data_IF_436791560304
#
_entry.id   IF_436791560304
#
_cell.length_a   1.000
_cell.length_b   1.000
_cell.length_c   1.000
_cell.angle_alpha   90.00
_cell.angle_beta   90.00
_cell.angle_gamma   90.00
#
_symmetry.space_group_name_H-M   'P 1'
#
loop_
_entity.id
_entity.type
_entity.pdbx_description
1 polymer ?
#
# COMPACT_ATOMS: atom_id res chain seq x y z
N UNK A 1 -8.75 3.54 -13.13
CA UNK A 1 -7.57 3.44 -12.64
C UNK A 1 -7.96 2.70 -11.09
N UNK A 2 -7.31 1.64 -10.59
CA UNK A 2 -7.61 1.35 -9.49
C UNK A 2 -6.36 1.11 -8.52
N UNK A 3 -6.86 0.84 -7.15
CA UNK A 3 -5.32 0.78 -5.98
C UNK A 3 -5.65 -0.10 -5.57
N UNK A 4 -4.53 -1.49 -5.94
CA UNK A 4 -4.30 -2.77 -5.34
C UNK A 4 -3.64 -2.75 -4.22
N UNK A 5 -4.21 -3.16 -2.84
CA UNK A 5 -3.35 -2.96 -1.28
C UNK A 5 -3.18 -4.94 -1.15
N UNK A 6 -2.19 -5.01 -1.42
CA UNK A 6 -1.52 -6.17 -1.11
C UNK A 6 -0.64 -6.40 0.18
N UNK A 7 -0.62 -7.47 0.55
CA UNK A 7 -0.06 -8.12 1.80
C UNK A 7 0.86 -9.41 1.19
N UNK A 8 2.73 -9.20 1.30
CA UNK A 8 2.70 -10.62 0.86
C UNK A 8 3.16 -11.86 2.24
N UNK A 9 3.32 -13.30 1.53
CA UNK A 9 3.15 -14.18 2.23
C UNK A 9 3.78 -13.95 3.76
N UNK A 10 3.25 -13.43 4.52
CA UNK A 10 4.24 -13.90 5.75
C UNK A 10 3.94 -15.17 6.15
N UNK A 11 5.26 -15.85 6.45
CA UNK A 11 5.32 -17.09 6.76
C UNK A 11 4.59 -17.57 8.03
N UNK A 12 3.04 -17.54 7.65
CA UNK A 12 2.71 -17.94 8.92
C UNK A 12 2.11 -19.00 9.38
N UNK A 13 2.58 -20.46 10.02
CA UNK A 13 1.70 -21.00 10.14
C UNK A 13 0.65 -21.24 10.50
N UNK A 14 -0.43 -20.45 10.17
CA UNK A 14 -1.28 -20.45 10.78
C UNK A 14 -2.20 -21.69 9.84
N UNK A 15 -2.50 -22.53 10.14
CA UNK A 15 -2.73 -23.88 9.66
C UNK A 15 -4.54 -23.99 9.27
N UNK A 16 -4.95 -23.16 9.65
CA UNK A 16 -6.43 -23.11 9.55
C UNK A 16 -6.78 -22.72 8.18
N UNK A 17 -6.12 -22.66 7.38
CA UNK A 17 -6.43 -22.16 6.17
C UNK A 17 -5.41 -23.52 5.12
N UNK A 18 -4.96 -23.95 4.92
CA UNK A 18 -4.25 -24.74 4.32
C UNK A 18 -4.62 -25.57 3.45
N UNK A 19 -5.86 -26.06 3.75
CA UNK A 19 -7.20 -26.57 2.84
C UNK A 19 -7.70 -25.61 1.93
N UNK A 20 -7.58 -24.16 1.30
CA UNK A 20 -8.30 -23.73 0.98
C UNK A 20 -6.91 -22.38 0.45
N UNK A 21 -6.34 -22.78 -0.08
CA UNK A 21 -4.94 -21.66 -0.67
C UNK A 21 -5.82 -20.30 -1.79
N UNK A 22 -6.45 -20.57 -2.76
CA UNK A 22 -7.27 -19.48 -3.00
C UNK A 22 -7.89 -18.49 -2.06
N UNK A 23 -8.43 -18.60 -0.89
CA UNK A 23 -9.06 -18.40 0.58
C UNK A 23 -8.29 -17.43 0.89
N UNK A 24 -7.07 -17.96 1.35
CA UNK A 24 -6.02 -17.37 1.86
C UNK A 24 -4.78 -16.04 1.11
N UNK A 25 -5.25 -16.42 -0.43
CA UNK A 25 -4.41 -15.44 -1.45
C UNK A 25 -5.76 -14.33 -1.22
N UNK A 26 -6.74 -14.43 -1.26
CA UNK A 26 -8.13 -13.76 -1.72
C UNK A 26 -7.72 -12.31 -0.42
N UNK A 27 -7.73 -13.57 0.85
CA UNK A 27 -7.74 -12.40 1.96
C UNK A 27 -6.55 -11.57 1.97
N UNK A 28 -5.01 -11.79 1.16
CA UNK A 28 -4.10 -10.36 0.77
C UNK A 28 -4.51 -9.48 0.05
N UNK A 29 -5.35 -9.69 -0.72
CA UNK A 29 -5.69 -8.57 -1.72
C UNK A 29 -6.84 -7.68 -1.45
N UNK A 30 -6.86 -6.64 -1.62
CA UNK A 30 -8.08 -5.87 -1.25
C UNK A 30 -7.55 -4.36 -2.64
N UNK A 31 -9.10 -3.99 -2.82
CA UNK A 31 -9.02 -2.55 -4.10
C UNK A 31 -9.33 -1.79 -3.51
N UNK A 32 -8.98 -0.15 -3.61
CA UNK A 32 -9.41 1.02 -3.37
C UNK A 32 -9.81 1.93 -4.31
N UNK A 33 -10.94 2.32 -4.71
CA UNK A 33 -10.92 3.40 -5.39
C UNK A 33 -10.70 4.57 -5.78
N UNK A 34 -9.86 4.67 -7.21
CA UNK A 34 -9.68 6.00 -7.42
C UNK A 34 -9.62 7.38 -6.73
N UNK A 35 -10.25 7.41 -6.37
CA UNK A 35 -10.95 8.92 -5.73
C UNK A 35 -10.28 8.91 -4.52
N UNK A 36 -10.01 7.61 -3.97
CA UNK A 36 -9.17 7.45 -2.77
C UNK A 36 -7.86 8.16 -2.75
N UNK A 37 -7.09 8.73 -4.37
CA UNK A 37 -6.04 9.08 -4.30
C UNK A 37 -5.06 10.35 -4.18
N UNK A 38 -4.69 11.06 -3.32
CA UNK A 38 -4.38 12.27 -3.07
C UNK A 38 -2.80 12.06 -3.44
N UNK A 39 -2.68 13.13 -4.66
CA UNK A 39 -1.00 13.10 -5.58
C UNK A 39 -0.58 13.98 -4.39
N UNK A 40 0.81 13.69 -4.67
CA UNK A 40 1.97 14.53 -4.42
C UNK A 40 2.16 15.93 -3.47
N UNK A 41 2.18 16.27 -2.69
CA UNK A 41 2.29 17.69 -2.04
C UNK A 41 0.75 18.39 -1.97
N UNK A 42 -0.27 17.62 -2.09
CA UNK A 42 -1.54 17.70 -1.47
C UNK A 42 -1.91 17.27 0.16
N UNK A 43 -2.62 18.07 0.61
CA UNK A 43 -2.87 18.18 2.42
C UNK A 43 -3.46 16.64 2.21
N UNK A 44 -3.41 16.22 3.14
CA UNK A 44 -4.77 14.66 3.35
C UNK A 44 -5.44 15.31 4.41
N UNK A 45 -6.40 15.46 4.70
CA UNK A 45 -7.65 15.55 5.77
C UNK A 45 -7.81 14.60 6.30
N UNK A 46 -8.14 14.56 7.48
CA UNK A 46 -8.28 13.65 7.97
C UNK A 46 -10.03 13.69 8.61
N UNK A 47 -10.72 13.04 8.14
CA UNK A 47 -11.85 12.45 8.64
C UNK A 47 -12.50 12.87 9.88
N UNK A 48 -13.36 13.93 10.30
CA UNK A 48 -13.97 13.78 11.89
C UNK A 48 -15.03 12.38 12.37
N UNK A 49 -15.78 12.54 11.36
CA UNK A 49 -16.67 11.00 11.46
C UNK A 49 -16.45 9.69 11.65
N UNK A 50 -14.93 9.43 11.83
CA UNK A 50 -14.29 7.83 12.04
C UNK A 50 -13.65 7.28 12.72
N UNK A 51 -13.51 8.79 13.93
CA UNK A 51 -13.21 8.34 15.52
C UNK A 51 -10.77 8.37 15.27
N UNK A 52 -10.68 7.21 15.67
CA UNK A 52 -9.17 6.96 15.50
C UNK A 52 -9.09 6.87 13.63
N UNK A 53 -7.80 7.81 13.55
CA UNK A 53 -7.23 7.25 12.40
C UNK A 53 -5.72 7.46 12.49
N UNK A 54 -5.62 5.70 11.82
CA UNK A 54 -4.37 5.33 11.61
C UNK A 54 -3.79 5.27 10.44
N UNK A 55 -2.11 5.63 9.87
CA UNK A 55 -1.66 5.66 8.56
C UNK A 55 -0.79 4.32 9.01
N UNK A 56 -0.68 3.95 7.73
CA UNK A 56 0.64 2.91 7.43
C UNK A 56 1.40 3.85 5.98
N UNK A 57 2.67 3.20 6.16
CA UNK A 57 3.98 3.75 4.89
C UNK A 57 3.38 1.92 4.28
N UNK A 58 3.34 2.48 2.75
CA UNK A 58 3.55 1.44 1.47
C UNK A 58 4.71 1.85 0.75
N UNK A 59 5.21 1.07 0.40
CA UNK A 59 5.73 0.90 -1.29
C UNK A 59 4.71 0.76 -2.15
N UNK A 60 4.79 2.13 -3.48
CA UNK A 60 3.67 1.75 -4.33
C UNK A 60 4.07 1.65 -5.62
N UNK A 61 3.27 0.77 -6.22
CA UNK A 61 4.43 0.21 -7.29
C UNK A 61 3.45 0.40 -9.06
N UNK A 62 3.86 1.38 -9.44
CA UNK A 62 3.14 1.76 -10.75
C UNK A 62 2.87 0.16 -11.72
N UNK A 63 1.85 0.01 -11.71
CA UNK A 63 1.53 -0.91 -13.37
C UNK A 63 1.96 -0.03 -14.37
N UNK A 64 2.63 -0.59 -15.59
CA UNK A 64 2.91 -0.65 -17.20
C UNK A 64 2.14 -1.19 -18.07
N UNK A 65 1.30 -2.29 -17.67
CA UNK A 65 0.64 -3.01 -18.97
C UNK A 65 -0.58 -3.62 -18.55
N UNK A 66 -1.75 -4.21 -19.55
CA UNK A 66 -2.51 -4.75 -19.07
C UNK A 66 -2.53 -6.88 -18.79
N UNK A 67 -3.28 -6.95 -18.00
CA UNK A 67 -2.36 -8.78 -17.52
C UNK A 67 -3.60 -9.20 -16.45
N UNK A 68 -3.54 -10.49 -16.54
CA UNK A 68 -4.58 -11.54 -16.16
C UNK A 68 -3.82 -12.61 -16.19
N UNK A 69 -3.98 -13.23 -14.65
CA UNK A 69 -3.42 -14.74 -14.17
C UNK A 69 -2.26 -14.66 -14.97
N UNK A 70 -1.08 -13.67 -14.26
CA UNK A 70 0.48 -12.89 -14.32
C UNK A 70 1.50 -14.42 -13.73
N UNK A 71 2.22 -15.66 -14.07
CA UNK A 71 2.79 -16.12 -13.50
C UNK A 71 3.96 -15.47 -13.06
N UNK A 72 4.59 -15.54 -11.73
CA UNK A 72 5.43 -14.80 -10.78
C UNK A 72 6.26 -14.42 -11.27
N UNK A 73 7.14 -15.01 -12.11
CA UNK A 73 8.20 -15.43 -12.88
C UNK A 73 8.23 -14.56 -14.02
N UNK A 74 7.07 -13.85 -14.40
CA UNK A 74 6.46 -12.67 -15.24
C UNK A 74 6.42 -11.07 -14.69
N UNK A 75 6.23 -11.30 -13.46
CA UNK A 75 5.13 -9.81 -13.26
C UNK A 75 6.25 -8.96 -13.00
N UNK A 76 7.76 -8.87 -13.25
CA UNK A 76 7.88 -8.04 -13.36
C UNK A 76 8.09 -7.18 -14.76
N UNK A 77 7.61 -7.47 -15.70
CA UNK A 77 7.08 -7.06 -17.27
C UNK A 77 6.27 -5.98 -16.94
N UNK A 78 5.16 -6.18 -15.83
CA UNK A 78 4.06 -5.58 -15.47
C UNK A 78 4.38 -3.95 -14.62
N UNK A 79 5.40 -3.65 -14.25
CA UNK A 79 5.81 -2.47 -13.65
C UNK A 79 6.73 -2.14 -13.67
N UNK A 80 7.19 -0.32 -14.13
CA UNK A 80 8.35 0.41 -14.33
C UNK A 80 8.38 1.17 -13.07
N UNK A 81 7.84 1.88 -11.93
CA UNK A 81 8.47 2.65 -10.97
C UNK A 81 8.21 2.50 -10.12
N UNK A 82 8.51 3.07 -9.04
CA UNK A 82 8.42 2.77 -7.54
C UNK A 82 8.28 4.13 -7.00
N UNK A 83 7.30 4.53 -5.88
CA UNK A 83 7.42 5.65 -5.02
C UNK A 83 6.60 4.77 -3.72
N UNK A 84 6.77 5.97 -2.74
CA UNK A 84 6.24 5.70 -1.61
C UNK A 84 4.45 6.18 -1.03
N UNK A 85 3.92 5.49 -0.39
CA UNK A 85 2.79 6.04 -0.41
C UNK A 85 2.33 5.79 1.53
N UNK A 86 1.17 6.83 1.71
CA UNK A 86 0.69 6.43 3.07
C UNK A 86 -0.46 6.18 3.02
N UNK A 87 -0.86 5.04 3.26
CA UNK A 87 -2.66 4.54 3.69
C UNK A 87 -2.91 4.66 4.76
N UNK A 88 -4.26 5.32 4.74
CA UNK A 88 -4.98 5.56 6.02
C UNK A 88 -6.09 5.07 5.98
N UNK A 89 -6.73 4.81 7.31
CA UNK A 89 -7.87 3.86 8.02
C UNK A 89 -8.25 4.67 8.88
N UNK A 90 -9.40 4.65 8.98
CA UNK A 90 -10.77 4.71 10.30
C UNK A 90 -10.38 4.04 11.45
N UNK A 91 -9.44 3.52 12.17
CA UNK A 91 -9.65 2.27 12.68
C UNK A 91 -10.38 1.85 14.11
N UNK A 92 -10.89 3.12 14.69
CA UNK A 92 -11.76 3.33 15.63
C UNK A 92 -13.48 3.10 14.79
N UNK A 93 -14.03 3.26 13.47
CA UNK A 93 -14.68 2.48 12.61
C UNK A 93 -15.01 1.12 12.32
N UNK A 94 -13.46 1.02 12.13
CA UNK A 94 -13.27 -0.27 11.71
C UNK A 94 -13.96 -1.48 12.70
N UNK A 95 -12.59 -1.66 13.33
CA UNK A 95 -13.08 -2.29 14.99
C UNK A 95 -14.82 -2.51 15.40
N UNK A 96 -15.65 -1.46 15.24
CA UNK A 96 -16.69 -1.04 15.28
C UNK A 96 -17.66 -2.13 14.88
N UNK A 97 -17.44 -1.71 13.49
CA UNK A 97 -18.28 -2.78 12.10
C UNK A 97 -17.12 -4.23 12.36
N UNK A 98 -16.28 -4.54 12.59
CA UNK A 98 -15.68 -5.69 12.58
C UNK A 98 -16.41 -6.80 13.83
N UNK A 99 -16.73 -5.89 15.14
CA UNK A 99 -17.45 -6.20 16.01
C UNK A 99 -18.70 -6.49 15.49
N UNK A 100 -19.65 -5.65 14.91
CA UNK A 100 -20.80 -6.13 14.37
C UNK A 100 -20.91 -7.06 13.29
N UNK A 101 -19.86 -7.48 12.79
CA UNK A 101 -19.91 -8.26 11.58
C UNK A 101 -20.44 -7.78 10.47
N UNK A 102 -20.19 -6.70 10.46
CA UNK A 102 -20.57 -5.49 9.12
C UNK A 102 -19.91 -5.03 8.08
N UNK A 103 -19.60 -4.75 7.04
CA UNK A 103 -18.57 -4.14 6.37
C UNK A 103 -18.04 -3.18 6.67
N UNK A 104 -17.07 -3.06 6.58
CA UNK A 104 -15.95 -1.66 7.25
C UNK A 104 -15.21 -1.10 5.69
N UNK A 105 -15.67 -1.40 4.86
CA UNK A 105 -14.81 -1.18 3.18
C UNK A 105 -14.84 0.53 3.30
N UNK A 106 -15.64 0.99 3.80
CA UNK A 106 -15.95 2.81 4.34
C UNK A 106 -15.06 3.08 4.97
N UNK A 107 -14.36 2.19 5.96
CA UNK A 107 -13.14 3.07 7.04
C UNK A 107 -12.13 3.37 6.10
N UNK A 108 -11.29 2.14 5.51
CA UNK A 108 -10.37 2.29 4.54
C UNK A 108 -10.41 3.06 3.04
N UNK A 109 -11.76 3.25 2.40
CA UNK A 109 -12.19 3.80 0.96
C UNK A 109 -12.99 4.91 0.92
N UNK A 110 -11.98 5.77 1.72
CA UNK A 110 -12.85 7.41 1.70
C UNK A 110 -12.07 8.00 0.89
N UNK A 111 -12.26 8.66 0.03
CA UNK A 111 -11.72 10.16 -0.37
C UNK A 111 -10.10 10.38 -0.06
N UNK A 112 -9.41 10.69 -0.53
CA UNK A 112 -7.99 10.89 0.16
C UNK A 112 -7.39 10.02 1.29
N UNK A 113 -7.67 8.64 1.29
CA UNK A 113 -7.19 8.01 2.23
C UNK A 113 -6.05 7.30 1.42
N UNK A 114 -5.25 7.79 0.61
CA UNK A 114 -4.25 7.48 0.14
C UNK A 114 -3.32 8.55 -0.28
N UNK A 115 -2.42 8.37 0.39
CA UNK A 115 -1.26 9.91 -0.34
C UNK A 115 0.02 9.31 -0.87
N UNK A 116 0.09 9.35 -2.54
CA UNK A 116 0.87 9.22 -3.05
C UNK A 116 2.29 10.28 -3.45
N UNK A 117 3.75 9.11 -3.19
CA UNK A 117 4.98 10.34 -3.65
C UNK A 117 4.63 10.29 -5.48
N UNK A 118 6.16 11.03 -5.41
CA UNK A 118 6.50 11.29 -7.12
C UNK A 118 6.59 9.64 -7.33
N UNK A 119 6.77 9.25 -8.61
CA UNK A 119 7.48 7.76 -9.21
C UNK A 119 8.49 8.09 -9.42
N UNK A 120 9.49 7.35 -9.46
CA UNK A 120 10.72 7.32 -9.85
C UNK A 120 10.98 5.83 -10.81
N UNK A 121 11.62 5.65 -12.22
CA UNK A 121 11.29 5.16 -12.70
C UNK A 121 12.45 3.80 -12.56
N UNK A 122 12.31 2.51 -12.78
CA UNK A 122 13.12 1.50 -12.57
C UNK A 122 13.71 1.37 -13.66
N UNK A 123 15.36 1.48 -13.71
CA UNK A 123 16.08 1.27 -14.31
C UNK A 123 16.02 -0.37 -14.79
N UNK A 124 16.51 -0.82 -15.95
CA UNK A 124 15.88 -2.37 -16.15
C UNK A 124 16.91 -3.33 -14.95
N UNK A 125 17.30 -2.65 -13.74
CA UNK A 125 18.17 -3.54 -12.72
C UNK A 125 16.76 -4.27 -12.03
N UNK A 126 17.14 -5.20 -11.18
CA UNK A 126 16.05 -6.30 -10.58
C UNK A 126 15.70 -5.15 -8.98
N UNK A 127 14.37 -5.01 -8.41
CA UNK A 127 14.09 -4.14 -7.39
C UNK A 127 15.19 -4.52 -6.32
N UNK A 128 16.10 -4.61 -5.90
CA UNK A 128 16.91 -5.00 -4.87
C UNK A 128 16.11 -4.84 -3.07
N UNK A 129 17.32 -4.54 -2.44
CA UNK A 129 17.38 -3.99 -1.66
C UNK A 129 16.89 -2.54 -1.35
N UNK A 130 16.49 -1.96 -0.29
CA UNK A 130 15.69 -0.61 -0.31
C UNK A 130 15.91 -0.22 1.51
N UNK A 131 16.32 1.20 1.51
CA UNK A 131 16.66 1.55 2.79
C UNK A 131 15.00 2.97 2.83
N UNK A 132 14.56 2.76 3.27
CA UNK A 132 13.36 3.79 3.38
C UNK A 132 13.40 4.40 4.55
N UNK A 133 13.13 5.59 4.80
CA UNK A 133 13.29 6.73 6.09
C UNK A 133 11.44 7.44 5.82
N UNK A 134 11.30 7.82 6.80
CA UNK A 134 10.00 8.30 7.25
C UNK A 134 10.30 8.98 7.81
N UNK A 135 9.74 10.18 7.91
CA UNK A 135 10.02 11.49 8.88
C UNK A 135 8.17 11.66 9.15
N UNK A 136 7.46 11.55 10.69
CA UNK A 136 6.12 12.26 10.94
C UNK A 136 6.31 13.33 11.93
N UNK A 137 6.59 14.06 11.60
CA UNK A 137 7.14 15.40 12.18
C UNK A 137 8.41 15.14 12.45
N UNK A 138 8.67 15.53 14.39
CA UNK A 138 9.97 14.73 14.82
C UNK A 138 10.45 13.85 14.89
N UNK A 139 9.91 12.76 14.44
CA UNK A 139 9.68 11.11 15.01
C UNK A 139 10.10 10.40 13.11
N UNK A 140 11.29 10.12 13.11
CA UNK A 140 11.99 9.04 12.25
C UNK A 140 11.62 7.74 12.27
N UNK A 141 11.55 7.23 10.87
CA UNK A 141 11.70 5.40 11.27
C UNK A 141 12.35 4.86 10.15
N UNK A 142 13.27 4.41 10.48
CA UNK A 142 14.23 3.99 8.84
C UNK A 142 13.98 2.27 8.82
N UNK A 143 13.66 2.16 7.67
CA UNK A 143 13.45 0.44 7.24
C UNK A 143 14.38 0.15 6.41
N UNK A 144 14.67 -1.30 6.51
CA UNK A 144 15.76 -1.79 5.45
C UNK A 144 14.18 -3.25 5.14
N UNK A 145 14.79 -3.04 3.97
CA UNK A 145 13.61 -4.08 2.97
C UNK A 145 14.23 -4.95 1.83
N UNK A 146 14.69 -6.42 2.30
CA UNK A 146 15.70 -7.12 1.49
C UNK A 146 14.25 -7.99 0.61
N UNK A 147 14.90 -7.65 -0.54
CA UNK A 147 14.52 -8.61 -1.97
C UNK A 147 13.02 -8.11 -1.77
N UNK A 148 12.52 -6.52 -2.21
CA UNK A 148 11.54 -6.19 -2.59
C UNK A 148 10.81 -6.47 -3.82
N UNK A 149 11.14 -6.63 -4.97
CA UNK A 149 10.93 -7.14 -6.06
C UNK A 149 10.06 -8.34 -6.05
N UNK A 150 10.71 -9.54 -5.13
CA UNK A 150 10.38 -10.76 -4.83
C UNK A 150 8.70 -10.38 -4.13
N UNK A 151 8.41 -9.34 -3.03
CA UNK A 151 7.58 -9.29 -2.73
C UNK A 151 6.26 -8.53 -3.78
N UNK A 152 7.01 -7.69 -4.44
CA UNK A 152 6.09 -7.07 -5.12
C UNK A 152 5.65 -7.96 -6.93
N UNK A 153 6.46 -8.88 -7.01
CA UNK A 153 6.20 -10.07 -8.07
C UNK A 153 4.79 -10.52 -7.25
N UNK A 154 4.72 -11.11 -5.85
CA UNK A 154 4.02 -11.98 -5.36
C UNK A 154 2.59 -11.23 -5.52
N UNK A 155 2.75 -10.13 -4.91
CA UNK A 155 1.84 -9.37 -5.27
C UNK A 155 0.90 -9.00 -6.30
N UNK A 156 1.98 -8.79 -7.49
CA UNK A 156 1.21 -8.87 -8.74
C UNK A 156 0.55 -10.19 -9.07
N UNK A 157 0.93 -11.11 -9.25
CA UNK A 157 0.72 -12.84 -9.40
C UNK A 157 -0.47 -12.89 -8.63
N UNK A 158 -0.42 -12.62 -7.50
CA UNK A 158 -1.89 -13.43 -7.02
C UNK A 158 -2.96 -11.86 -7.25
N UNK A 159 -2.82 -10.58 -6.85
CA UNK A 159 -3.74 -9.73 -7.66
C UNK A 159 -4.37 -10.14 -8.83
N UNK A 160 -3.16 -10.26 -9.97
CA UNK A 160 -3.56 -10.92 -11.13
C UNK A 160 -4.52 -11.98 -11.33
N UNK A 161 -4.56 -13.21 -10.27
CA UNK A 161 -5.56 -14.38 -10.22
C UNK A 161 -7.00 -13.45 -10.23
N UNK A 162 -7.18 -12.78 -9.75
CA UNK A 162 -8.41 -12.39 -9.19
C UNK A 162 -8.93 -11.04 -10.13
N UNK A 163 -7.67 -10.19 -10.31
CA UNK A 163 -8.65 -8.85 -11.14
C UNK A 163 -7.42 -8.48 -12.33
N UNK A 164 -8.05 -8.54 -13.33
CA UNK A 164 -7.60 -8.05 -14.56
C UNK A 164 -6.42 -6.16 -14.15
N UNK A 165 -5.28 -6.68 -13.98
CA UNK A 165 -4.68 -5.18 -13.69
C UNK A 165 -4.41 -4.51 -15.42
N UNK A 166 -4.37 -3.29 -14.99
CA UNK A 166 -3.81 -2.36 -16.59
C UNK A 166 -3.10 -1.29 -15.95
N UNK A 167 -2.77 -0.47 -16.99
CA UNK A 167 -1.60 0.21 -16.89
C UNK A 167 -2.46 1.59 -16.11
N UNK A 168 -1.19 1.90 -15.54
CA UNK A 168 -1.95 2.94 -14.60
C UNK A 168 -2.44 3.46 -13.39
N UNK A 169 -3.09 1.76 -12.84
CA UNK A 169 -3.10 0.96 -11.66
C UNK A 169 -1.66 0.91 -10.90
N UNK A 170 -2.45 1.36 -9.71
CA UNK A 170 -1.64 0.91 -8.31
C UNK A 170 -1.32 0.37 -7.32
N UNK A 171 -0.29 -0.83 -7.47
CA UNK A 171 -0.29 -1.73 -6.17
C UNK A 171 0.31 -1.03 -4.88
N UNK A 172 0.08 -1.18 -3.84
CA UNK A 172 0.37 -0.73 -2.58
C UNK A 172 0.98 -1.89 -1.35
N UNK A 173 2.02 -2.25 -0.96
CA UNK A 173 2.38 -3.29 -0.37
C UNK A 173 2.97 -2.33 1.28
N UNK A 174 1.66 -2.45 2.10
CA UNK A 174 2.02 -1.32 3.34
C UNK A 174 2.66 -2.66 4.12
N UNK A 175 3.72 -1.93 4.92
CA UNK A 175 4.42 -2.38 6.36
C UNK A 175 4.10 -1.97 7.68
N UNK A 176 3.36 -2.87 8.29
CA UNK A 176 2.62 -2.50 9.53
C UNK A 176 3.40 -2.42 10.87
N UNK A 177 4.98 -2.66 10.26
CA UNK A 177 6.02 -1.59 11.73
C UNK A 177 5.94 -0.37 11.36
N UNK A 178 4.92 0.20 10.64
CA UNK A 178 5.22 1.90 10.08
C UNK A 178 4.18 2.71 10.93
N UNK A 179 3.37 1.80 11.43
CA UNK A 179 2.06 2.20 12.00
C UNK A 179 2.25 3.48 12.55
N UNK A 180 1.56 4.49 12.17
CA UNK A 180 1.22 5.58 13.32
C UNK A 180 0.06 6.51 13.38
N UNK A 181 -0.49 6.75 14.29
CA UNK A 181 -1.57 7.72 14.37
C UNK A 181 -2.01 8.88 13.63
N UNK A 182 -2.83 9.11 12.65
CA UNK A 182 -3.02 10.41 12.11
C UNK A 182 -3.05 11.92 13.18
N UNK A 183 -2.19 12.37 12.96
CA UNK A 183 -2.63 13.70 13.59
C UNK A 183 -2.28 15.14 12.96
N UNK A 184 -3.55 15.71 13.07
CA UNK A 184 -3.70 17.03 12.19
C UNK A 184 -2.44 17.76 12.38
N UNK A 185 -1.93 18.53 11.34
CA UNK A 185 -1.16 19.48 11.50
C UNK A 185 0.41 18.63 11.51
N UNK A 186 0.57 17.55 11.32
CA UNK A 186 2.04 16.98 11.21
C UNK A 186 2.59 16.48 10.09
N UNK A 187 3.46 16.98 9.67
CA UNK A 187 4.21 17.14 8.09
C UNK A 187 5.04 15.86 7.99
N UNK A 188 4.46 15.17 6.80
CA UNK A 188 5.29 13.82 6.00
C UNK A 188 5.99 13.68 5.21
N UNK A 189 7.10 13.04 5.25
CA UNK A 189 8.13 13.40 4.70
C UNK A 189 7.98 11.42 4.49
N UNK A 190 9.17 11.17 2.95
CA UNK A 190 9.18 9.81 2.84
C UNK A 190 10.25 9.93 1.68
N UNK A 191 11.58 8.60 1.47
CA UNK A 191 12.75 8.39 0.83
C UNK A 191 12.90 7.16 0.85
N UNK A 192 13.28 7.37 -0.77
CA UNK A 192 14.24 6.15 -0.78
C UNK A 192 15.14 5.97 -1.13
N UNK A 193 16.49 5.12 -0.65
CA UNK A 193 17.64 5.49 -0.70
C UNK A 193 18.19 6.96 -0.73
N UNK A 194 17.66 7.63 0.31
CA UNK A 194 18.45 8.95 -0.14
C UNK A 194 17.32 9.96 -0.64
N UNK A 195 16.54 9.03 -1.89
CA UNK A 195 16.01 10.21 -2.91
C UNK A 195 14.31 10.08 -2.53
N UNK A 196 13.84 11.86 -2.01
CA UNK A 196 12.75 12.01 -1.33
C UNK A 196 11.45 11.86 -2.60
N UNK A 197 10.98 11.09 -2.23
CA UNK A 197 9.67 10.53 -2.99
C UNK A 197 8.21 10.87 -2.38
N UNK A 198 7.89 11.17 -0.99
CA UNK A 198 6.60 11.64 -0.61
C UNK A 198 6.90 12.75 0.08
N UNK A 199 6.02 13.66 0.01
CA UNK A 199 5.97 14.84 0.82
C UNK A 199 4.63 15.21 0.90
N UNK A 200 4.00 16.03 2.20
CA UNK A 200 2.73 16.54 2.51
C UNK A 200 2.14 16.74 3.96
N UNK A 201 1.22 17.01 4.25
CA UNK A 201 0.53 17.57 5.18
C UNK A 201 -0.41 16.92 5.33
N UNK A 202 -0.79 16.49 6.80
CA UNK A 202 -1.84 15.72 7.48
C UNK A 202 -2.57 17.26 7.82
N UNK A 203 -4.30 17.17 7.50
CA UNK A 203 -5.07 18.43 7.94
C UNK A 203 -6.08 18.25 8.69
#
# INVERSE_FOLDING_TARGET
MKIIVGEPLANSNNTAYQTLDIIRKSARISTLADTTLTTHGKPVFVPDWGGKCNAVLCVAVRISRLGKSIPQRFAKRYYDALSLAVKFEMSGMKTELQKACEPWYMAENFDGSVSCGTFEELSDKEVGNIKILLKNGEKETALEIENLGKSIDEIIATASEFLSIRQGDIALLPFAKTNFTAVPNTHIEGSINGNKLLEFNIK
#
